data_IF_415063920037
#
_entry.id   IF_415063920037
#
_cell.length_a   1.000
_cell.length_b   1.000
_cell.length_c   1.000
_cell.angle_alpha   90.00
_cell.angle_beta   90.00
_cell.angle_gamma   90.00
#
_symmetry.space_group_name_H-M   'P 1'
#
loop_
_entity.id
_entity.type
_entity.pdbx_description
1 polymer ?
#
# COMPACT_ATOMS: atom_id res chain seq x y z
N UNK A 1 1.07 29.95 53.42
CA UNK A 1 1.71 28.91 52.23
C UNK A 1 2.45 27.78 52.22
N UNK A 2 1.90 26.98 51.36
CA UNK A 2 2.50 25.67 51.73
C UNK A 2 3.72 25.54 50.41
N UNK A 3 4.71 24.92 50.74
CA UNK A 3 6.15 25.08 49.80
C UNK A 3 5.65 23.82 49.02
N UNK A 4 5.79 23.99 47.94
CA UNK A 4 5.84 22.65 46.46
C UNK A 4 7.32 22.71 46.17
N UNK A 5 7.96 21.93 46.75
CA UNK A 5 9.33 21.19 45.96
C UNK A 5 9.37 21.30 44.34
N UNK A 6 10.07 22.45 43.35
CA UNK A 6 9.94 22.09 42.34
C UNK A 6 10.85 21.11 42.24
N UNK A 7 10.64 19.70 41.66
CA UNK A 7 11.61 18.63 41.43
C UNK A 7 12.57 19.13 40.64
N UNK A 8 13.69 19.41 40.76
CA UNK A 8 14.46 19.73 39.33
C UNK A 8 14.81 18.51 38.46
N UNK A 9 14.34 18.56 37.62
CA UNK A 9 14.51 16.93 36.30
C UNK A 9 15.51 18.13 35.59
N UNK A 10 16.86 17.38 35.76
CA UNK A 10 17.86 17.53 34.44
C UNK A 10 17.22 17.40 33.15
N UNK A 11 17.78 18.48 32.00
CA UNK A 11 16.75 17.97 30.68
C UNK A 11 17.60 16.75 30.47
N UNK A 12 18.87 16.35 30.57
CA UNK A 12 19.08 14.93 30.45
C UNK A 12 18.41 13.57 30.68
N UNK A 13 17.98 14.24 31.95
CA UNK A 13 16.87 12.66 32.62
C UNK A 13 15.55 13.07 32.18
N UNK A 14 14.78 14.30 31.52
CA UNK A 14 13.96 14.34 30.46
C UNK A 14 14.20 13.46 29.41
N UNK A 15 15.11 13.93 28.95
CA UNK A 15 15.66 13.10 27.27
C UNK A 15 15.87 12.04 27.61
N UNK A 16 16.31 11.30 28.22
CA UNK A 16 16.51 10.23 28.86
C UNK A 16 15.30 8.94 29.36
N UNK A 17 14.13 9.75 29.87
CA UNK A 17 13.18 9.43 30.37
C UNK A 17 12.11 9.03 29.22
N UNK A 18 12.13 10.58 28.22
CA UNK A 18 11.22 9.96 26.95
C UNK A 18 12.03 9.44 26.24
N UNK A 19 13.33 9.25 25.78
CA UNK A 19 14.17 7.74 25.56
C UNK A 19 13.15 6.50 25.76
N UNK A 20 13.30 6.10 27.05
CA UNK A 20 12.97 4.60 27.68
C UNK A 20 11.28 5.00 27.42
N UNK A 21 10.39 5.86 27.39
CA UNK A 21 9.54 5.35 27.49
C UNK A 21 9.52 5.51 25.32
N UNK A 22 9.51 5.89 24.63
CA UNK A 22 9.65 5.68 22.98
C UNK A 22 9.97 3.86 22.85
N UNK A 23 11.13 3.50 23.98
CA UNK A 23 12.00 2.56 23.51
C UNK A 23 10.14 1.54 24.32
N UNK A 24 10.11 1.48 25.18
CA UNK A 24 8.70 0.78 25.72
C UNK A 24 7.55 0.98 24.48
N UNK A 25 7.12 1.99 24.20
CA UNK A 25 5.97 2.15 23.25
C UNK A 25 6.43 1.16 22.14
N UNK A 26 7.66 1.07 21.73
CA UNK A 26 7.97 0.67 20.59
C UNK A 26 8.22 -1.08 21.01
N UNK A 27 8.19 -1.59 21.74
CA UNK A 27 8.15 -3.15 22.59
C UNK A 27 6.61 -2.80 22.76
N UNK A 28 6.12 -2.19 22.56
CA UNK A 28 4.65 -3.12 22.91
C UNK A 28 3.78 -2.38 21.38
N UNK A 29 4.19 -1.62 20.54
CA UNK A 29 3.81 -1.50 19.34
C UNK A 29 4.89 -2.99 18.20
N UNK A 30 5.76 -3.66 19.01
CA UNK A 30 5.86 -4.75 18.08
C UNK A 30 5.33 -5.92 18.82
N UNK A 31 4.22 -5.95 19.89
CA UNK A 31 3.26 -7.37 20.14
C UNK A 31 2.12 -7.32 19.02
N UNK A 32 1.82 -8.29 18.87
CA UNK A 32 0.81 -8.45 18.06
C UNK A 32 -0.44 -8.21 18.81
N UNK A 33 -1.16 -7.29 18.17
CA UNK A 33 -3.24 -7.17 18.90
C UNK A 33 -3.58 -8.83 19.55
N UNK A 34 -3.97 -8.36 20.40
CA UNK A 34 -4.84 -9.83 21.35
C UNK A 34 -6.14 -10.16 20.18
N UNK A 35 -5.56 -12.01 20.84
CA UNK A 35 -6.46 -12.02 19.20
C UNK A 35 -7.46 -11.94 19.97
N UNK A 36 -8.16 -11.89 20.97
CA UNK A 36 -10.06 -11.31 21.31
C UNK A 36 -9.92 -10.17 20.38
N UNK A 37 -9.28 -9.34 20.44
CA UNK A 37 -9.41 -7.87 19.87
C UNK A 37 -9.78 -8.11 18.16
N UNK A 38 -8.36 -8.69 17.69
CA UNK A 38 -8.53 -9.27 16.12
C UNK A 38 -9.81 -9.99 15.94
N UNK A 39 -10.11 -10.86 16.71
CA UNK A 39 -11.17 -11.57 16.31
C UNK A 39 -13.13 -11.39 16.93
N UNK A 40 -12.76 -10.02 17.35
CA UNK A 40 -14.06 -9.35 18.21
C UNK A 40 -15.07 -9.14 16.84
N UNK A 41 -14.73 -8.29 15.86
CA UNK A 41 -15.70 -8.05 14.71
C UNK A 41 -16.35 -9.22 13.82
N UNK A 42 -15.31 -10.40 13.78
CA UNK A 42 -15.98 -11.94 13.27
C UNK A 42 -17.15 -12.42 13.88
N UNK A 43 -17.00 -12.10 15.60
CA UNK A 43 -18.18 -12.11 15.97
C UNK A 43 -19.34 -11.65 16.04
N UNK A 44 -18.93 -10.42 15.45
CA UNK A 44 -20.20 -9.44 15.46
C UNK A 44 -20.73 -9.27 14.67
N UNK A 45 -19.73 -9.62 13.04
CA UNK A 45 -20.96 -10.20 11.74
C UNK A 45 -21.26 -11.22 11.65
N UNK A 46 -20.71 -12.82 12.76
CA UNK A 46 -21.82 -14.06 12.99
C UNK A 46 -22.73 -13.69 13.78
N UNK A 47 -23.01 -12.53 14.64
CA UNK A 47 -24.30 -12.41 15.59
C UNK A 47 -25.22 -11.57 14.43
N UNK A 48 -24.86 -10.63 13.69
CA UNK A 48 -25.57 -9.71 12.30
C UNK A 48 -26.40 -10.77 11.70
N UNK A 49 -25.41 -12.09 11.23
CA UNK A 49 -25.75 -13.18 10.42
C UNK A 49 -27.03 -14.10 10.28
N UNK A 50 -26.58 -14.32 11.50
CA UNK A 50 -27.74 -14.89 12.40
C UNK A 50 -29.05 -14.15 12.53
N UNK A 51 -28.84 -13.47 12.87
CA UNK A 51 -29.79 -12.51 13.15
C UNK A 51 -30.59 -12.21 12.14
N UNK A 52 -30.40 -11.50 10.96
CA UNK A 52 -30.37 -11.75 9.82
C UNK A 52 -31.10 -12.84 8.78
N UNK A 53 -30.67 -13.98 9.73
CA UNK A 53 -31.25 -15.38 8.81
C UNK A 53 -32.64 -15.43 9.90
N UNK A 54 -33.10 -15.17 11.04
CA UNK A 54 -33.89 -15.45 11.97
C UNK A 54 -34.93 -14.36 11.68
N UNK A 55 -34.21 -13.12 11.02
CA UNK A 55 -35.92 -12.20 10.77
C UNK A 55 -36.37 -12.37 9.41
N UNK A 56 -35.13 -12.37 8.62
CA UNK A 56 -35.85 -13.16 7.12
C UNK A 56 -36.90 -14.74 7.11
N UNK A 57 -36.04 -15.73 7.36
CA UNK A 57 -36.98 -16.81 7.42
C UNK A 57 -37.89 -16.94 8.58
N UNK A 58 -38.23 -16.25 9.51
CA UNK A 58 -38.85 -16.34 10.55
C UNK A 58 -39.74 -15.34 9.99
N UNK A 59 -39.60 -14.14 9.75
CA UNK A 59 -41.11 -13.33 8.98
C UNK A 59 -41.43 -12.72 7.48
N UNK A 60 -40.49 -13.01 7.06
CA UNK A 60 -40.51 -13.42 5.07
C UNK A 60 -41.24 -14.75 4.86
N UNK A 61 -40.55 -15.56 5.13
CA UNK A 61 -41.19 -17.00 5.12
C UNK A 61 -42.31 -17.25 5.23
N UNK A 62 -42.30 -16.76 6.61
CA UNK A 62 -44.03 -17.66 7.19
C UNK A 62 -44.89 -16.79 6.83
N UNK A 63 -44.75 -15.07 6.68
CA UNK A 63 -45.66 -14.47 5.71
C UNK A 63 -46.32 -14.76 4.57
N UNK A 64 -44.66 -14.97 3.59
CA UNK A 64 -45.30 -15.82 2.15
C UNK A 64 -46.11 -17.25 2.61
N UNK A 65 -45.73 -18.30 3.25
CA UNK A 65 -46.60 -19.46 3.32
C UNK A 65 -48.03 -19.24 3.71
N UNK A 66 -47.91 -18.29 4.77
CA UNK A 66 -49.07 -17.88 5.21
C UNK A 66 -50.42 -16.95 4.63
N UNK A 67 -49.54 -16.71 3.36
CA UNK A 67 -50.55 -15.74 2.11
C UNK A 67 -50.59 -17.30 1.53
N UNK A 68 -50.62 -18.13 0.94
CA UNK A 68 -50.65 -19.72 0.18
C UNK A 68 -50.23 -19.47 -0.90
N UNK A 69 -49.20 -18.12 -1.24
CA UNK A 69 -48.01 -18.98 -2.30
C UNK A 69 -47.27 -19.82 -2.13
N UNK A 70 -47.17 -20.95 -1.92
CA UNK A 70 -46.28 -21.94 -1.92
C UNK A 70 -45.31 -22.22 -2.41
N UNK A 71 -45.61 -21.93 -3.73
CA UNK A 71 -44.73 -21.73 -4.54
C UNK A 71 -43.44 -20.52 -4.92
N UNK A 72 -44.13 -19.49 -4.84
CA UNK A 72 -43.11 -18.29 -4.59
C UNK A 72 -42.09 -18.07 -3.41
N UNK A 73 -43.00 -18.49 -1.99
CA UNK A 73 -41.93 -18.65 -0.85
C UNK A 73 -41.16 -19.65 -0.66
N UNK A 74 -41.42 -21.15 -1.21
CA UNK A 74 -40.63 -22.04 -2.14
C UNK A 74 -38.84 -21.20 -2.91
N UNK A 75 -39.45 -20.71 -4.08
CA UNK A 75 -38.54 -20.15 -4.94
C UNK A 75 -37.34 -19.03 -3.83
N UNK A 76 -37.75 -18.09 -3.33
CA UNK A 76 -37.49 -17.04 -2.37
C UNK A 76 -36.24 -17.77 -1.10
N UNK A 77 -36.86 -18.85 -0.73
CA UNK A 77 -36.60 -19.22 0.50
C UNK A 77 -35.33 -20.50 -0.28
N UNK A 78 -35.48 -20.65 -1.43
CA UNK A 78 -34.00 -21.66 -2.18
C UNK A 78 -32.94 -21.20 -2.02
N UNK A 79 -33.50 -19.52 -2.90
CA UNK A 79 -32.48 -18.48 -3.38
C UNK A 79 -31.72 -17.72 -2.24
N UNK A 80 -32.44 -17.67 -0.81
CA UNK A 80 -31.63 -16.93 0.09
C UNK A 80 -30.69 -17.90 0.27
N UNK A 81 -31.12 -19.60 0.65
CA UNK A 81 -30.35 -20.50 1.26
C UNK A 81 -29.20 -20.19 0.64
N UNK A 82 -29.29 -20.42 -0.80
CA UNK A 82 -28.11 -20.40 -1.60
C UNK A 82 -27.50 -19.44 -1.49
N UNK A 83 -27.65 -18.01 -1.61
CA UNK A 83 -26.44 -16.79 -1.06
C UNK A 83 -26.19 -16.66 0.57
N UNK A 84 -26.90 -17.50 1.22
CA UNK A 84 -26.51 -17.71 2.72
C UNK A 84 -25.45 -18.56 2.78
N UNK A 85 -25.61 -19.81 1.51
CA UNK A 85 -24.44 -20.77 2.21
C UNK A 85 -22.57 -20.72 1.54
N UNK A 86 -23.30 -19.83 0.36
CA UNK A 86 -22.67 -19.31 -0.42
C UNK A 86 -21.12 -18.05 0.26
N UNK A 87 -22.26 -17.22 0.73
CA UNK A 87 -21.89 -16.13 1.41
C UNK A 87 -20.93 -16.82 3.02
N UNK A 88 -21.20 -17.53 3.49
CA UNK A 88 -21.13 -18.43 4.68
C UNK A 88 -19.88 -19.63 4.49
N UNK A 89 -19.46 -19.60 3.37
CA UNK A 89 -18.65 -21.07 3.19
C UNK A 89 -17.59 -19.92 2.65
N UNK A 90 -17.66 -18.98 1.91
CA UNK A 90 -16.72 -18.36 1.65
C UNK A 90 -15.79 -17.29 2.54
N UNK A 91 -16.85 -16.65 3.78
CA UNK A 91 -16.22 -15.81 4.65
C UNK A 91 -15.65 -17.17 5.61
N UNK A 92 -16.33 -18.49 6.30
CA UNK A 92 -15.34 -19.27 6.25
C UNK A 92 -14.24 -19.50 5.98
N UNK A 93 -14.12 -19.56 4.91
CA UNK A 93 -12.59 -19.94 3.83
C UNK A 93 -11.25 -18.91 4.34
N UNK A 94 -11.91 -17.25 3.93
CA UNK A 94 -11.24 -15.80 3.61
C UNK A 94 -10.46 -16.10 5.93
N UNK A 95 -11.80 -16.47 6.53
CA UNK A 95 -11.05 -16.53 8.04
C UNK A 95 -9.98 -17.58 8.57
N UNK A 96 -10.37 -18.73 7.69
CA UNK A 96 -9.80 -19.99 8.38
C UNK A 96 -8.30 -19.82 7.46
N UNK A 97 -8.13 -19.24 5.89
CA UNK A 97 -7.21 -19.47 5.38
C UNK A 97 -6.16 -18.33 5.92
N UNK A 98 -4.85 -18.43 5.99
CA UNK A 98 -3.69 -17.53 6.41
C UNK A 98 -3.58 -16.68 5.33
N UNK A 99 -3.01 -15.54 5.95
CA UNK A 99 -2.54 -14.90 4.31
C UNK A 99 -1.06 -15.02 3.98
N UNK A 100 -0.43 -16.07 4.52
CA UNK A 100 1.19 -16.14 4.02
C UNK A 100 1.71 -14.79 4.95
N UNK A 101 2.80 -15.78 5.52
CA UNK A 101 3.71 -14.91 6.34
C UNK A 101 5.02 -15.13 5.81
N UNK A 102 5.70 -14.34 5.86
CA UNK A 102 7.05 -13.96 5.13
C UNK A 102 8.33 -14.87 6.35
N UNK A 103 7.75 -15.10 6.96
CA UNK A 103 8.64 -15.86 8.22
C UNK A 103 8.89 -17.20 7.89
N UNK A 104 7.54 -17.59 7.59
CA UNK A 104 7.40 -19.13 7.18
C UNK A 104 7.93 -19.80 6.16
N UNK A 105 8.71 -18.78 4.89
CA UNK A 105 9.74 -18.92 3.85
C UNK A 105 11.12 -18.71 3.98
N UNK A 106 11.24 -17.29 4.80
CA UNK A 106 12.52 -16.87 4.49
C UNK A 106 12.96 -16.76 6.19
N UNK A 107 13.71 -17.38 6.48
CA UNK A 107 15.23 -17.09 7.16
C UNK A 107 15.21 -16.29 8.16
N UNK A 108 15.61 -15.86 9.66
CA UNK A 108 16.28 -14.36 10.17
C UNK A 108 17.56 -14.58 9.47
N UNK A 109 17.73 -13.12 9.24
CA UNK A 109 19.38 -12.53 8.69
C UNK A 109 19.42 -11.35 9.52
N UNK A 110 20.88 -10.61 9.29
CA UNK A 110 21.36 -10.06 10.37
C UNK A 110 21.02 -8.51 8.52
N UNK A 111 20.81 -7.19 9.81
CA UNK A 111 20.47 -6.04 8.37
C UNK A 111 21.84 -6.38 7.48
N UNK A 112 21.57 -5.45 6.05
CA UNK A 112 22.65 -5.06 4.79
C UNK A 112 23.64 -4.10 5.96
N UNK A 113 24.74 -4.57 5.72
CA UNK A 113 25.87 -3.46 5.77
C UNK A 113 25.27 -1.84 5.33
N UNK A 114 24.80 -1.01 4.52
CA UNK A 114 24.03 -0.08 4.14
C UNK A 114 22.37 -0.35 4.10
N UNK A 115 22.12 0.78 4.72
CA UNK A 115 20.50 1.37 5.01
C UNK A 115 20.11 1.83 3.20
N UNK A 116 18.95 1.74 2.99
CA UNK A 116 18.22 2.08 1.99
C UNK A 116 18.41 4.01 1.70
N UNK A 117 19.62 4.67 2.91
CA UNK A 117 19.73 6.25 2.31
C UNK A 117 21.22 6.02 2.58
N UNK A 118 21.99 4.83 2.36
CA UNK A 118 23.54 4.56 1.90
C UNK A 118 24.25 5.07 3.56
N UNK A 119 23.19 4.79 4.26
CA UNK A 119 23.96 5.45 5.62
C UNK A 119 24.82 3.83 6.24
N UNK A 120 25.32 3.40 7.54
CA UNK A 120 25.66 2.38 7.75
C UNK A 120 24.09 1.40 8.37
N UNK A 121 23.99 0.52 8.73
CA UNK A 121 23.38 -0.19 9.46
C UNK A 121 23.39 -0.49 11.22
N UNK A 122 22.98 1.35 12.13
CA UNK A 122 23.82 1.65 13.15
C UNK A 122 22.49 1.03 13.90
N UNK A 123 22.28 -0.17 14.53
CA UNK A 123 21.52 -1.30 15.50
C UNK A 123 20.86 -0.01 16.63
N UNK A 124 21.92 1.16 17.41
CA UNK A 124 21.47 2.00 17.76
C UNK A 124 21.21 2.86 17.13
N UNK A 125 20.60 2.99 16.41
CA UNK A 125 19.45 4.25 15.27
C UNK A 125 18.24 4.13 15.25
N UNK A 126 18.13 2.60 14.97
CA UNK A 126 16.87 2.36 15.30
C UNK A 126 16.34 2.48 16.90
N UNK A 127 17.29 2.00 17.34
CA UNK A 127 16.94 2.66 18.96
C UNK A 127 16.95 3.54 19.57
N UNK A 128 17.81 4.55 18.89
CA UNK A 128 17.87 6.13 19.00
C UNK A 128 16.70 6.39 18.23
N UNK A 129 15.70 5.90 17.38
CA UNK A 129 14.68 6.91 16.80
C UNK A 129 14.69 8.00 15.91
N UNK A 130 16.24 8.21 16.08
CA UNK A 130 16.36 9.21 15.27
C UNK A 130 15.89 8.76 13.33
N UNK A 131 16.09 8.42 12.75
CA UNK A 131 15.59 8.07 11.25
C UNK A 131 13.96 8.60 11.75
N UNK A 132 13.47 9.57 11.61
CA UNK A 132 12.27 10.60 11.21
C UNK A 132 11.76 10.10 9.70
N UNK A 133 13.05 9.21 8.95
CA UNK A 133 13.22 9.03 7.45
C UNK A 133 12.41 7.39 7.22
N UNK A 134 11.83 6.86 8.77
CA UNK A 134 11.41 5.75 8.52
C UNK A 134 9.72 5.76 7.96
N UNK A 135 9.58 6.77 7.18
CA UNK A 135 8.29 6.81 6.05
C UNK A 135 8.84 5.90 4.84
N UNK A 136 8.73 4.14 5.22
CA UNK A 136 8.81 3.83 4.30
C UNK A 136 7.33 3.71 3.07
N UNK A 137 7.28 4.39 1.63
CA UNK A 137 6.70 4.65 0.73
C UNK A 137 4.99 3.80 0.70
N UNK A 138 5.27 3.06 1.50
CA UNK A 138 3.57 2.40 1.93
C UNK A 138 3.02 2.64 3.02
N UNK A 139 3.93 3.30 3.73
CA UNK A 139 2.74 3.06 5.14
C UNK A 139 2.68 4.52 5.88
N UNK A 140 1.34 5.12 4.73
CA UNK A 140 0.46 6.48 4.94
C UNK A 140 -0.28 6.17 5.56
N UNK A 141 -0.57 4.91 6.42
CA UNK A 141 -1.86 4.65 7.23
C UNK A 141 -1.12 5.16 8.86
N UNK A 142 -0.20 5.89 9.51
CA UNK A 142 0.35 5.74 10.13
C UNK A 142 -0.53 7.22 10.90
N UNK A 143 -1.68 7.83 10.70
CA UNK A 143 -1.41 9.55 11.07
C UNK A 143 -3.05 9.93 10.98
N UNK A 144 -3.70 8.55 10.94
CA UNK A 144 -5.03 8.92 10.75
C UNK A 144 -5.86 8.75 11.91
N UNK A 145 -5.88 8.98 12.83
CA UNK A 145 -6.48 8.63 14.29
C UNK A 145 -6.25 10.62 15.40
N UNK A 146 -5.44 10.94 15.29
CA UNK A 146 -5.60 11.96 16.10
C UNK A 146 -5.16 13.33 15.49
N UNK A 147 -6.37 14.05 15.36
CA UNK A 147 -5.79 15.71 14.73
C UNK A 147 -6.99 16.38 15.63
N UNK A 148 -6.39 16.92 16.78
CA UNK A 148 -7.44 17.72 17.50
C UNK A 148 -7.11 19.20 17.05
N UNK A 149 -8.09 19.84 16.90
CA UNK A 149 -7.66 21.78 16.58
C UNK A 149 -6.44 22.57 17.15
N UNK A 150 -5.25 22.44 16.04
CA UNK A 150 -4.04 23.13 16.54
C UNK A 150 -4.20 24.51 15.68
N UNK A 151 -4.26 25.91 16.18
CA UNK A 151 -3.80 26.99 15.21
C UNK A 151 -3.02 27.26 14.56
N UNK A 152 -2.75 27.57 13.11
CA UNK A 152 -1.74 28.26 12.81
C UNK A 152 -0.72 29.22 13.40
N UNK A 153 0.41 28.74 14.14
CA UNK A 153 1.55 30.32 14.42
C UNK A 153 2.55 30.63 13.36
N UNK A 154 1.89 31.94 13.06
CA UNK A 154 2.92 32.56 11.96
C UNK A 154 3.98 32.86 13.32
N UNK A 155 5.47 32.98 12.72
CA UNK A 155 6.76 33.41 12.97
C UNK A 155 7.50 34.34 11.72
N UNK A 156 7.53 35.41 11.56
CA UNK A 156 8.36 35.97 10.97
C UNK A 156 9.72 35.56 11.30
N UNK A 157 10.64 35.84 10.37
CA UNK A 157 11.93 36.07 10.36
C UNK A 157 12.58 37.22 9.88
N UNK A 158 12.81 38.49 10.92
CA UNK A 158 13.35 39.72 10.59
C UNK A 158 14.75 39.71 10.21
N UNK A 159 15.33 39.95 8.89
CA UNK A 159 16.53 40.63 8.53
C UNK A 159 17.41 41.25 9.64
N UNK A 160 17.95 41.00 10.15
CA UNK A 160 19.25 41.74 10.29
C UNK A 160 20.11 41.23 11.54
N UNK A 161 21.28 40.34 11.34
CA UNK A 161 22.72 41.22 11.80
C UNK A 161 23.43 40.35 10.86
N UNK A 162 24.65 40.42 10.42
CA UNK A 162 26.08 39.76 9.67
C UNK A 162 26.99 40.58 11.13
N UNK A 163 28.23 40.11 10.68
CA UNK A 163 29.44 39.79 11.85
C UNK A 163 30.22 41.18 11.97
N UNK A 164 31.37 40.55 13.01
CA UNK A 164 33.11 41.19 12.89
C UNK A 164 33.61 40.55 12.66
N UNK A 165 34.55 40.45 11.72
CA UNK A 165 35.72 40.32 10.95
C UNK A 165 36.93 39.90 11.37
N UNK A 166 38.07 40.21 10.83
CA UNK A 166 39.64 40.61 10.83
C UNK A 166 40.41 39.37 12.09
N UNK A 167 41.41 38.68 11.95
CA UNK A 167 42.47 38.99 10.82
C UNK A 167 42.85 37.74 10.10
N UNK A 168 43.93 38.00 8.96
CA UNK A 168 44.36 36.78 8.34
C UNK A 168 46.48 36.79 9.66
N UNK A 169 46.49 35.30 9.38
CA UNK A 169 47.99 34.66 9.90
C UNK A 169 48.41 33.52 8.84
N UNK A 170 49.50 33.72 8.37
CA UNK A 170 50.32 32.71 7.44
C UNK A 170 50.93 31.36 8.30
N UNK A 171 50.90 30.39 7.28
CA UNK A 171 51.81 28.92 6.89
C UNK A 171 52.46 28.05 8.55
N UNK A 172 52.46 27.08 8.38
CA UNK A 172 53.28 26.57 7.97
C UNK A 172 52.82 24.47 8.38
N UNK A 173 54.13 24.05 7.77
CA UNK A 173 54.14 22.63 7.25
C UNK A 173 53.14 21.08 8.34
N UNK A 174 53.09 20.12 7.67
CA UNK A 174 54.12 19.01 8.28
C UNK A 174 53.45 17.65 7.11
N UNK A 175 54.26 17.09 6.38
CA UNK A 175 54.79 16.01 5.16
C UNK A 175 55.52 14.66 6.33
N UNK A 176 55.11 13.53 5.51
CA UNK A 176 55.40 12.35 6.09
C UNK A 176 55.03 11.42 6.76
N UNK A 177 55.53 10.28 7.13
CA UNK A 177 56.14 9.22 5.70
C UNK A 177 54.99 7.38 6.25
N UNK A 178 54.49 6.49 5.27
CA UNK A 178 53.93 5.53 5.61
C UNK A 178 55.28 4.35 5.90
N UNK A 179 55.08 2.47 5.20
CA UNK A 179 54.26 1.84 5.29
C UNK A 179 53.47 0.75 6.15
N UNK A 180 54.00 -0.86 5.62
CA UNK A 180 53.84 -1.58 5.83
C UNK A 180 52.59 -2.41 6.47
N UNK A 181 51.57 -3.41 5.48
CA UNK A 181 51.45 -4.71 4.97
C UNK A 181 51.82 -6.03 5.73
N UNK A 182 51.28 -6.94 5.65
CA UNK A 182 50.11 -7.57 4.76
C UNK A 182 49.58 -9.16 5.57
N UNK A 183 48.79 -10.14 4.80
CA UNK A 183 48.61 -11.07 4.88
C UNK A 183 47.35 -11.12 3.96
N UNK A 184 47.53 -12.86 3.26
CA UNK A 184 46.42 -13.50 2.12
C UNK A 184 46.24 -14.40 3.41
N UNK A 185 44.47 -14.27 2.92
CA UNK A 185 43.79 -15.73 2.28
C UNK A 185 42.89 -16.24 1.93
N UNK A 186 42.75 -16.08 0.28
CA UNK A 186 41.38 -17.55 -0.19
C UNK A 186 41.87 -18.21 -0.93
N UNK A 187 42.10 -20.14 -0.86
CA UNK A 187 41.92 -20.84 -1.51
C UNK A 187 41.41 -21.29 -2.63
N UNK A 188 41.76 -21.51 -3.68
CA UNK A 188 41.46 -22.38 -4.95
C UNK A 188 40.13 -22.22 -5.22
N UNK A 189 39.75 -21.60 -6.48
CA UNK A 189 39.94 -22.27 -8.05
C UNK A 189 39.15 -23.65 -7.94
N UNK A 190 39.15 -24.20 -9.72
CA UNK A 190 39.04 -23.25 -11.28
C UNK A 190 37.87 -23.68 -11.88
N UNK A 191 37.83 -23.24 -13.14
CA UNK A 191 37.67 -23.95 -14.41
C UNK A 191 35.72 -23.42 -14.48
N UNK A 192 35.75 -22.64 -16.01
CA UNK A 192 36.50 -22.79 -16.89
C UNK A 192 36.14 -21.41 -17.80
N UNK A 193 37.72 -21.27 -18.58
CA UNK A 193 37.38 -19.95 -19.47
C UNK A 193 36.65 -20.38 -21.18
N UNK A 194 36.12 -19.30 -21.44
CA UNK A 194 36.38 -18.94 -23.12
C UNK A 194 35.89 -17.94 -23.90
N UNK A 195 36.97 -17.65 -24.92
CA UNK A 195 36.89 -16.32 -25.50
C UNK A 195 37.38 -14.59 -25.61
N UNK A 196 37.32 -14.04 -26.15
CA UNK A 196 39.24 -13.07 -26.16
C UNK A 196 38.52 -11.88 -25.56
N UNK A 197 40.02 -11.46 -25.72
CA UNK A 197 40.65 -9.87 -25.62
C UNK A 197 40.03 -9.42 -27.26
N UNK A 198 39.74 -7.51 -26.85
CA UNK A 198 39.62 -6.60 -27.78
C UNK A 198 40.38 -5.52 -26.67
N UNK A 199 41.44 -5.06 -27.03
CA UNK A 199 41.42 -3.83 -26.31
C UNK A 199 40.17 -2.41 -26.43
N UNK A 200 40.15 -2.07 -25.56
CA UNK A 200 40.11 -0.21 -25.33
C UNK A 200 40.18 0.73 -24.20
N UNK A 201 41.11 1.38 -23.86
CA UNK A 201 41.22 2.47 -23.46
C UNK A 201 40.33 3.07 -22.84
N UNK A 202 39.69 2.91 -21.88
CA UNK A 202 38.94 4.27 -21.04
C UNK A 202 38.96 4.36 -20.20
N UNK A 203 39.26 5.60 -19.44
CA UNK A 203 39.53 6.13 -17.91
C UNK A 203 38.39 5.71 -17.01
N UNK A 204 37.86 5.16 -16.18
CA UNK A 204 36.87 5.83 -14.76
C UNK A 204 36.69 7.25 -14.69
N UNK A 205 35.53 7.55 -14.96
CA UNK A 205 34.79 9.37 -14.26
C UNK A 205 34.43 8.78 -13.55
N UNK A 206 34.76 8.64 -12.01
CA UNK A 206 33.74 9.79 -10.89
C UNK A 206 32.66 10.67 -11.47
N UNK A 207 31.60 10.66 -11.19
CA UNK A 207 30.53 11.64 -11.84
C UNK A 207 29.77 11.90 -9.85
N UNK A 208 29.92 12.74 -9.76
CA UNK A 208 28.99 13.94 -8.68
C UNK A 208 28.14 14.57 -9.56
N UNK A 209 26.62 14.34 -8.80
CA UNK A 209 25.86 15.26 -9.63
C UNK A 209 26.08 16.76 -9.55
N UNK A 210 26.58 17.29 -10.32
CA UNK A 210 26.47 19.02 -10.59
C UNK A 210 25.59 19.24 -11.97
N UNK A 211 24.67 19.94 -11.63
CA UNK A 211 23.57 20.49 -12.52
C UNK A 211 24.45 21.53 -13.62
N UNK A 212 24.33 20.85 -14.95
CA UNK A 212 24.69 21.90 -16.04
C UNK A 212 23.40 22.22 -16.87
N UNK A 213 23.16 23.00 -17.37
CA UNK A 213 21.90 23.22 -17.91
C UNK A 213 22.82 23.07 -19.47
N UNK A 214 21.58 22.79 -20.36
CA UNK A 214 22.04 22.66 -21.91
C UNK A 214 22.25 23.97 -22.44
N UNK A 215 22.77 24.17 -23.06
CA UNK A 215 22.57 25.83 -23.79
C UNK A 215 22.21 25.45 -24.93
N UNK A 216 20.95 26.32 -25.05
CA UNK A 216 19.99 26.67 -26.06
C UNK A 216 21.12 27.45 -27.03
N UNK A 217 20.65 26.85 -28.65
CA UNK A 217 21.04 27.62 -29.51
C UNK A 217 20.03 28.78 -29.48
N UNK A 218 20.53 30.26 -30.18
CA UNK A 218 19.03 31.11 -30.40
C UNK A 218 19.54 31.26 -31.57
N UNK A 219 18.69 30.64 -32.05
CA UNK A 219 17.75 31.52 -33.68
C UNK A 219 16.61 32.36 -32.63
N UNK A 220 16.35 33.32 -33.50
CA UNK A 220 15.79 34.44 -33.20
C UNK A 220 14.43 34.87 -33.41
N UNK A 221 13.30 34.32 -33.08
CA UNK A 221 12.14 35.54 -33.17
C UNK A 221 11.30 35.99 -32.59
N UNK A 222 10.48 36.93 -32.79
CA UNK A 222 10.05 38.13 -31.96
C UNK A 222 8.88 38.50 -32.65
N UNK A 223 8.01 37.25 -31.17
CA UNK A 223 6.64 38.10 -30.72
C UNK A 223 6.43 37.34 -29.53
N UNK A 224 4.98 38.04 -29.03
CA UNK A 224 4.40 37.36 -28.07
C UNK A 224 5.20 37.71 -26.51
N UNK A 225 4.21 38.31 -25.63
CA UNK A 225 4.75 38.69 -24.27
C UNK A 225 5.02 37.47 -23.41
N UNK A 226 5.90 37.27 -23.12
CA UNK A 226 6.65 35.98 -21.91
C UNK A 226 6.24 35.61 -21.07
N UNK A 227 4.57 35.29 -21.12
CA UNK A 227 5.02 33.69 -19.92
C UNK A 227 5.63 32.98 -19.76
N UNK A 228 6.36 32.80 -18.63
CA UNK A 228 7.69 32.18 -18.31
C UNK A 228 6.89 30.77 -18.44
N UNK A 229 6.14 29.90 -19.57
CA UNK A 229 6.18 28.83 -19.37
C UNK A 229 6.78 27.45 -18.18
N UNK A 230 6.68 27.22 -17.22
CA UNK A 230 7.05 26.67 -16.49
C UNK A 230 6.94 24.97 -16.96
N UNK A 231 8.43 24.34 -17.50
CA UNK A 231 7.99 23.27 -18.20
C UNK A 231 8.15 22.15 -17.20
N UNK A 232 6.65 21.59 -16.77
CA UNK A 232 6.91 20.47 -15.83
C UNK A 232 6.64 19.58 -16.39
N UNK A 233 7.55 18.40 -15.71
CA UNK A 233 7.93 17.23 -15.95
C UNK A 233 7.29 15.95 -15.27
N UNK A 234 7.06 15.07 -15.19
CA UNK A 234 6.69 13.78 -14.39
C UNK A 234 7.81 13.43 -13.72
N UNK A 235 7.98 13.12 -12.20
CA UNK A 235 9.14 12.64 -11.76
C UNK A 235 9.04 11.78 -11.02
N UNK A 236 8.69 10.69 -11.43
CA UNK A 236 8.42 9.17 -10.74
C UNK A 236 9.31 8.17 -10.31
N UNK A 237 8.59 7.99 -8.92
CA UNK A 237 9.92 7.16 -8.07
C UNK A 237 11.37 6.64 -8.21
N UNK A 238 12.50 6.93 -7.92
CA UNK A 238 13.63 6.32 -8.56
C UNK A 238 13.89 5.47 -7.36
N UNK A 239 13.45 5.37 -6.18
CA UNK A 239 13.73 4.05 -5.32
C UNK A 239 13.54 2.63 -5.71
N UNK A 240 14.78 2.24 -5.65
CA UNK A 240 14.59 0.68 -6.51
C UNK A 240 14.53 -0.31 -5.89
N UNK A 241 13.19 -1.01 -6.08
CA UNK A 241 12.42 -1.55 -4.63
C UNK A 241 12.89 -2.88 -5.18
N UNK A 242 13.57 -3.34 -5.75
CA UNK A 242 13.95 -5.27 -6.20
C UNK A 242 15.52 -4.85 -5.42
N UNK A 243 16.00 -3.71 -5.25
CA UNK A 243 17.25 -3.92 -4.85
C UNK A 243 16.96 -4.24 -3.20
N UNK A 244 18.67 -5.16 -3.00
CA UNK A 244 18.73 -6.68 -2.03
C UNK A 244 18.52 -5.36 -0.72
N UNK A 245 19.20 -4.13 -0.15
CA UNK A 245 19.45 -3.06 0.77
C UNK A 245 18.06 -2.30 1.65
N UNK A 246 17.33 -2.37 0.42
CA UNK A 246 15.56 -1.68 0.40
C UNK A 246 14.62 -3.03 1.05
N UNK A 247 14.70 -4.01 0.84
CA UNK A 247 13.64 -4.91 1.36
C UNK A 247 13.98 -5.66 3.12
N UNK A 248 14.80 -5.12 3.64
CA UNK A 248 15.20 -5.21 4.82
C UNK A 248 14.06 -5.08 5.92
N UNK A 249 13.86 -5.80 6.25
CA UNK A 249 12.66 -5.41 7.94
C UNK A 249 13.07 -5.90 9.28
N UNK A 250 13.65 -4.85 10.07
CA UNK A 250 14.36 -4.46 11.39
C UNK A 250 13.90 -5.43 12.43
N UNK A 251 12.10 -5.26 12.41
CA UNK A 251 11.01 -6.15 13.16
C UNK A 251 11.27 -7.20 13.11
N UNK A 252 11.22 -7.90 11.76
CA UNK A 252 10.91 -9.48 11.51
C UNK A 252 12.73 -9.84 11.48
N UNK A 253 13.59 -9.56 11.34
CA UNK A 253 14.55 -9.57 11.00
C UNK A 253 15.19 -10.42 9.87
N UNK A 254 14.29 -10.22 8.96
CA UNK A 254 14.60 -10.79 7.52
C UNK A 254 14.42 -10.10 6.39
N UNK A 255 14.83 -10.60 5.24
CA UNK A 255 14.75 -9.87 3.87
C UNK A 255 13.23 -10.26 3.54
N UNK A 256 12.21 -8.85 2.75
CA UNK A 256 11.06 -9.36 2.29
C UNK A 256 11.11 -9.85 0.92
N UNK A 257 9.96 -10.74 0.80
CA UNK A 257 10.19 -11.01 -0.37
C UNK A 257 9.30 -10.13 -1.32
N UNK A 258 9.19 -10.37 -2.79
CA UNK A 258 8.79 -9.15 -3.45
C UNK A 258 7.49 -9.21 -2.90
N UNK A 259 6.56 -7.94 -2.77
CA UNK A 259 5.38 -7.30 -2.84
C UNK A 259 5.49 -7.46 -0.74
N UNK A 260 5.97 -7.61 -0.15
CA UNK A 260 5.92 -8.20 1.05
C UNK A 260 6.02 -6.75 1.74
N UNK A 261 4.87 -6.51 2.96
CA UNK A 261 4.87 -5.56 3.84
C UNK A 261 4.61 -6.11 5.24
N UNK A 262 5.48 -5.19 6.46
CA UNK A 262 5.05 -5.68 7.79
C UNK A 262 3.49 -5.36 8.26
N UNK A 263 2.96 -6.20 8.30
CA UNK A 263 1.46 -5.79 8.81
C UNK A 263 1.58 -5.20 10.95
N UNK A 264 1.81 -3.89 11.52
CA UNK A 264 1.97 -3.79 13.02
C UNK A 264 1.05 -4.77 13.98
N UNK A 265 -0.32 -4.53 13.36
CA UNK A 265 -1.70 -5.47 13.76
C UNK A 265 -1.57 -6.43 14.28
N UNK A 266 -0.60 -7.52 13.08
CA UNK A 266 -0.15 -9.38 13.06
C UNK A 266 1.35 -9.31 13.78
N UNK A 267 2.10 -7.81 13.77
CA UNK A 267 3.46 -7.69 14.09
C UNK A 267 4.32 -8.93 13.38
N UNK A 268 3.85 -8.82 12.05
CA UNK A 268 4.46 -9.94 10.99
C UNK A 268 5.00 -9.30 9.34
N UNK A 269 5.58 -9.73 8.60
CA UNK A 269 5.48 -9.00 7.16
C UNK A 269 4.97 -10.41 6.68
N UNK A 270 3.60 -10.10 5.77
CA UNK A 270 2.63 -10.72 5.04
C UNK A 270 3.17 -10.52 3.78
N UNK A 271 3.21 -11.93 2.63
CA UNK A 271 3.14 -12.10 1.29
C UNK A 271 2.48 -11.18 0.47
N UNK A 272 2.65 -10.75 -0.38
CA UNK A 272 1.79 -9.63 -1.28
C UNK A 272 0.89 -8.75 0.00
N UNK A 273 1.28 -8.31 0.55
CA UNK A 273 0.12 -7.87 1.62
C UNK A 273 -0.48 -6.83 1.30
N UNK A 274 -2.04 -6.59 1.36
CA UNK A 274 -2.76 -5.68 0.46
C UNK A 274 -3.53 -5.06 1.61
N UNK A 275 -3.78 -5.34 2.43
CA UNK A 275 -4.60 -4.84 3.92
C UNK A 275 -4.92 -5.66 5.40
N UNK A 276 -4.56 -4.95 6.25
CA UNK A 276 -5.33 -5.96 7.67
C UNK A 276 -6.75 -5.38 7.44
N UNK A 277 -7.59 -6.34 7.61
CA UNK A 277 -9.46 -6.03 7.54
C UNK A 277 -9.91 -6.68 8.92
N UNK A 278 -10.12 -6.03 9.66
CA UNK A 278 -11.02 -6.47 10.64
C UNK A 278 -12.18 -6.80 10.88
N UNK A 279 -12.94 -7.26 9.19
CA UNK A 279 -13.87 -7.79 9.30
C UNK A 279 -13.54 -9.23 8.99
N UNK A 280 -12.67 -9.79 8.88
CA UNK A 280 -12.13 -11.46 8.93
C UNK A 280 -11.05 -12.12 9.63
N UNK A 281 -11.01 -10.08 10.72
CA UNK A 281 -10.21 -10.38 11.99
C UNK A 281 -8.15 -11.13 11.54
N UNK A 282 -8.00 -10.39 10.45
CA UNK A 282 -6.69 -10.39 9.66
C UNK A 282 -6.46 -10.31 8.59
N UNK A 283 -4.88 -10.16 8.05
CA UNK A 283 -4.37 -9.49 6.86
C UNK A 283 -5.20 -10.29 5.71
N UNK A 284 -4.86 -9.77 4.43
CA UNK A 284 -5.43 -10.28 3.17
C UNK A 284 -3.82 -10.11 2.57
N UNK A 285 -3.65 -11.23 1.89
CA UNK A 285 -1.95 -11.55 1.33
C UNK A 285 -2.26 -12.82 0.14
N UNK A 286 -0.77 -12.78 -0.26
CA UNK A 286 -1.09 -13.50 -1.60
C UNK A 286 -1.91 -14.99 -1.08
N UNK A 287 -1.64 -15.53 0.13
CA UNK A 287 -2.57 -17.03 -0.53
C UNK A 287 -4.38 -16.61 0.32
N UNK A 288 -4.47 -15.87 0.53
CA UNK A 288 -5.91 -15.64 1.07
C UNK A 288 -6.68 -13.93 0.06
N UNK A 289 -5.82 -13.34 -0.62
CA UNK A 289 -6.50 -12.60 -1.54
C UNK A 289 -7.94 -12.75 -2.83
N UNK A 290 -7.21 -14.12 -3.34
CA UNK A 290 -8.89 -14.69 -3.90
C UNK A 290 -9.80 -15.32 -3.00
N UNK A 291 -9.87 -15.49 -1.76
CA UNK A 291 -11.07 -16.09 -1.03
C UNK A 291 -11.08 -14.27 -0.20
N UNK A 292 -11.04 -13.21 -0.45
CA UNK A 292 -11.22 -12.34 -0.08
C UNK A 292 -12.15 -11.73 -0.98
N UNK A 293 -11.39 -11.71 -2.38
CA UNK A 293 -12.70 -11.05 -3.62
C UNK A 293 -13.87 -12.29 -3.57
N UNK A 294 -13.97 -13.57 -3.55
CA UNK A 294 -15.19 -14.00 -3.58
C UNK A 294 -16.08 -13.97 -2.22
N UNK A 295 -15.36 -13.50 -0.50
CA UNK A 295 -16.29 -13.08 -0.03
C UNK A 295 -16.88 -11.93 0.11
N UNK A 296 -16.22 -10.76 -0.66
CA UNK A 296 -17.05 -9.20 -0.55
C UNK A 296 -18.02 -10.04 -1.90
N UNK A 297 -17.79 -10.63 -2.69
CA UNK A 297 -18.94 -10.74 -4.22
C UNK A 297 -19.76 -11.44 -3.57
N UNK A 298 -20.05 -12.24 -2.84
CA UNK A 298 -20.92 -12.97 -2.49
C UNK A 298 -21.84 -12.16 -0.86
N UNK A 299 -20.72 -11.33 -0.46
CA UNK A 299 -21.68 -10.54 0.26
C UNK A 299 -22.15 -9.88 -0.28
N UNK A 300 -22.18 -8.99 -1.31
CA UNK A 300 -23.06 -8.23 -2.06
C UNK A 300 -24.05 -9.06 -2.69
N UNK A 301 -24.23 -10.27 -2.79
CA UNK A 301 -25.20 -10.45 -3.29
C UNK A 301 -26.15 -11.35 -2.72
N UNK A 302 -26.00 -11.69 -1.50
CA UNK A 302 -26.46 -12.01 -0.08
C UNK A 302 -27.24 -10.91 0.58
N UNK A 303 -26.38 -9.61 1.05
CA UNK A 303 -27.13 -8.49 1.28
C UNK A 303 -27.67 -7.80 0.68
N UNK A 304 -27.47 -7.77 -1.55
CA UNK A 304 -28.37 -7.33 -2.24
C UNK A 304 -29.72 -7.85 -2.34
N UNK A 305 -29.48 -9.20 -2.14
CA UNK A 305 -31.05 -10.29 -2.02
C UNK A 305 -31.67 -9.81 -1.12
N UNK A 306 -31.49 -9.96 0.67
CA UNK A 306 -31.73 -9.49 1.64
C UNK A 306 -32.40 -8.06 1.72
N UNK A 307 -31.89 -6.88 1.19
CA UNK A 307 -32.26 -5.74 1.00
C UNK A 307 -33.63 -5.48 -0.18
N UNK A 308 -33.36 -6.21 -1.24
CA UNK A 308 -34.71 -5.97 -2.14
C UNK A 308 -35.42 -6.68 -2.16
N UNK A 309 -35.41 -8.10 -1.25
CA UNK A 309 -36.81 -8.59 -1.29
C UNK A 309 -37.54 -8.35 0.49
N UNK A 310 -36.89 -7.70 1.36
CA UNK A 310 -37.18 -6.85 2.51
C UNK A 310 -38.13 -5.58 1.93
N UNK A 311 -37.26 -5.31 1.26
CA UNK A 311 -37.68 -3.38 0.83
C UNK A 311 -39.21 -3.80 -0.42
N UNK A 312 -39.36 -4.67 -0.91
CA UNK A 312 -40.18 -5.24 -1.68
C UNK A 312 -41.25 -5.32 -0.58
N UNK A 313 -41.51 -6.48 0.21
CA UNK A 313 -42.25 -6.68 1.03
C UNK A 313 -42.89 -5.72 2.60
N UNK A 314 -42.16 -4.47 2.38
CA UNK A 314 -42.68 -3.22 3.18
C UNK A 314 -43.21 -2.71 2.09
N UNK A 315 -42.81 -2.16 1.51
CA UNK A 315 -42.84 -1.44 0.04
C UNK A 315 -44.90 -2.13 -0.51
N UNK A 316 -45.10 -3.29 -0.34
CA UNK A 316 -46.49 -4.23 -0.29
C UNK A 316 -47.32 -3.56 0.21
N UNK A 317 -46.63 -4.26 1.87
CA UNK A 317 -47.46 -4.13 2.67
C UNK A 317 -47.98 -2.44 3.26
N UNK A 318 -47.08 -1.56 2.82
CA UNK A 318 -47.54 -0.43 3.03
C UNK A 318 -48.44 0.56 2.24
N UNK A 319 -49.40 -0.55 1.46
CA UNK A 319 -50.70 -0.27 1.12
C UNK A 319 -51.60 -1.08 1.78
N UNK A 320 -51.35 -1.82 2.75
CA UNK A 320 -52.26 -1.99 3.54
C UNK A 320 -53.04 -1.31 4.38
N UNK A 321 -54.01 -1.32 4.92
CA UNK A 321 -54.66 -0.11 5.99
C UNK A 321 -54.30 -0.26 7.43
N UNK A 322 -54.22 -1.60 7.16
CA UNK A 322 -53.50 -2.32 8.87
C UNK A 322 -52.05 -2.37 8.94
N UNK A 323 -51.66 -1.36 8.18
CA UNK A 323 -50.09 -1.65 8.02
C UNK A 323 -49.35 -0.90 9.21
N UNK A 324 -48.05 -1.74 9.86
CA UNK A 324 -47.64 -1.63 11.22
C UNK A 324 -46.17 -1.99 11.26
N UNK A 325 -44.78 -1.16 11.38
CA UNK A 325 -43.67 -1.17 10.69
C UNK A 325 -43.06 -1.59 12.08
N UNK A 326 -42.40 -3.08 11.40
CA UNK A 326 -41.61 -4.12 12.78
C UNK A 326 -40.41 -3.21 12.00
N UNK A 327 -39.96 -3.16 13.72
CA UNK A 327 -38.31 -2.26 13.79
C UNK A 327 -37.40 -3.26 13.57
N UNK A 328 -37.52 -4.48 13.73
CA UNK A 328 -36.45 -5.25 13.28
C UNK A 328 -36.45 -5.80 11.57
N UNK A 329 -37.50 -6.08 11.04
CA UNK A 329 -37.48 -5.77 9.66
C UNK A 329 -36.92 -4.17 8.90
N UNK A 330 -37.05 -3.08 9.66
CA UNK A 330 -36.66 -1.68 9.16
C UNK A 330 -34.90 -1.86 9.28
N UNK A 331 -34.61 -2.43 10.64
CA UNK A 331 -33.17 -2.47 10.88
C UNK A 331 -32.76 -3.42 9.91
N UNK A 332 -33.01 -4.70 9.87
CA UNK A 332 -32.33 -5.60 8.65
C UNK A 332 -32.28 -4.45 7.09
N UNK A 333 -33.57 -3.89 6.49
CA UNK A 333 -33.71 -3.13 5.61
C UNK A 333 -32.14 -2.33 5.42
N UNK A 334 -32.33 -1.46 6.37
CA UNK A 334 -31.35 -0.28 7.10
C UNK A 334 -29.61 -1.08 6.76
N UNK A 335 -29.53 -1.84 7.36
CA UNK A 335 -28.44 -2.28 7.64
C UNK A 335 -27.46 -3.19 6.15
N UNK A 336 -28.74 -4.10 5.64
CA UNK A 336 -28.62 -4.87 4.26
C UNK A 336 -28.32 -3.36 2.88
N UNK A 337 -28.80 -2.86 2.95
CA UNK A 337 -28.74 -1.29 2.18
C UNK A 337 -27.29 -1.05 2.44
N UNK A 338 -26.99 -0.78 3.68
CA UNK A 338 -25.54 -0.24 3.75
C UNK A 338 -24.50 -1.03 3.36
N UNK A 339 -24.63 -2.29 3.81
CA UNK A 339 -23.59 -3.27 3.56
C UNK A 339 -23.75 -4.05 1.99
N UNK A 340 -24.51 -3.45 0.95
CA UNK A 340 -25.34 -3.56 -0.09
C UNK A 340 -24.04 -3.32 -1.10
N UNK A 341 -24.13 -1.83 -0.67
CA UNK A 341 -23.51 -0.58 -1.08
C UNK A 341 -21.97 -0.60 -1.02
N UNK A 342 -21.67 -1.30 0.98
CA UNK A 342 -19.93 -1.35 1.28
C UNK A 342 -19.20 -2.28 0.32
N UNK A 343 -20.23 -3.66 0.65
CA UNK A 343 -19.59 -4.79 0.00
C UNK A 343 -19.54 -4.42 -1.83
N UNK A 344 -20.50 -3.87 -2.49
CA UNK A 344 -20.06 -3.38 -3.40
C UNK A 344 -19.00 -2.80 -4.10
N UNK A 345 -18.73 -1.55 -3.45
CA UNK A 345 -17.81 -1.12 -3.16
C UNK A 345 -16.32 -1.68 -3.25
N UNK A 346 -16.08 -2.14 -2.09
CA UNK A 346 -14.72 -3.16 -1.83
C UNK A 346 -14.57 -4.63 -3.30
N UNK A 347 -16.01 -5.02 -3.84
CA UNK A 347 -15.67 -6.16 -4.82
C UNK A 347 -15.01 -5.36 -6.34
N UNK A 348 -15.69 -3.52 -6.36
CA UNK A 348 -15.62 -3.58 -7.49
C UNK A 348 -13.99 -2.74 -7.41
N UNK A 349 -13.61 -2.30 -6.21
CA UNK A 349 -12.41 -1.71 -5.93
C UNK A 349 -11.56 -2.54 -6.40
N UNK A 350 -11.56 -4.09 -5.44
CA UNK A 350 -10.69 -5.51 -5.61
C UNK A 350 -10.68 -5.67 -7.00
N UNK A 351 -11.73 -5.89 -7.10
CA UNK A 351 -11.70 -6.83 -9.14
C UNK A 351 -10.79 -5.76 -9.40
N UNK A 352 -10.88 -4.03 -9.91
CA UNK A 352 -10.17 -3.31 -10.02
C UNK A 352 -8.29 -3.93 -9.68
N UNK A 353 -7.91 -3.87 -8.65
CA UNK A 353 -6.90 -3.89 -8.19
C UNK A 353 -6.02 -5.46 -8.31
N UNK A 354 -6.67 -6.58 -9.30
CA UNK A 354 -6.34 -7.40 -9.66
C UNK A 354 -6.31 -7.57 -11.18
N UNK A 355 -7.18 -6.80 -11.39
CA UNK A 355 -7.20 -6.56 -13.23
C UNK A 355 -5.88 -5.52 -13.33
N UNK A 356 -5.87 -4.62 -13.10
CA UNK A 356 -4.14 -4.21 -12.72
C UNK A 356 -2.90 -4.33 -12.31
N UNK A 357 -3.01 -5.59 -12.05
CA UNK A 357 -2.42 -6.37 -10.65
C UNK A 357 -1.46 -5.45 -9.66
N UNK A 358 -1.98 -5.15 -9.00
CA UNK A 358 -2.22 -4.09 -8.13
C UNK A 358 -2.94 -4.62 -6.34
N UNK A 359 -1.75 -4.54 -5.25
CA UNK A 359 -2.45 -4.37 -4.20
C UNK A 359 -2.61 -3.47 -3.89
N UNK A 360 -4.01 -3.36 -2.75
CA UNK A 360 -4.03 -1.84 -2.18
C UNK A 360 -2.93 -0.55 -1.77
N UNK A 361 -1.83 -1.34 -1.15
CA UNK A 361 -0.57 -0.38 -0.73
C UNK A 361 0.05 0.12 -1.90
N UNK A 362 0.47 -0.62 -3.24
CA UNK A 362 0.75 -0.18 -4.24
C UNK A 362 -0.26 0.83 -5.41
N UNK A 363 -1.23 0.45 -5.03
CA UNK A 363 -2.62 1.84 -5.66
C UNK A 363 -2.53 2.88 -5.04
N UNK A 364 -1.89 3.10 -2.91
CA UNK A 364 -1.70 3.96 -2.98
C UNK A 364 -0.08 4.61 -3.51
N UNK A 365 0.48 3.92 -3.61
CA UNK A 365 1.81 4.34 -4.71
C UNK A 365 1.68 5.34 -6.13
N UNK A 366 0.07 4.57 -6.32
CA UNK A 366 0.04 5.27 -7.63
C UNK A 366 -0.73 6.55 -7.49
N UNK A 367 -1.64 6.56 -6.57
CA UNK A 367 -2.34 8.03 -5.95
C UNK A 367 -1.36 8.88 -5.03
N UNK A 368 -0.49 8.49 -4.76
CA UNK A 368 0.87 9.66 -4.33
C UNK A 368 1.66 9.83 -5.79
N UNK A 369 1.79 9.36 -6.68
CA UNK A 369 2.00 9.72 -8.26
C UNK A 369 1.10 10.87 -9.02
N UNK A 370 -0.06 10.26 -8.76
CA UNK A 370 -0.89 11.16 -9.41
C UNK A 370 -1.36 12.31 -8.67
N UNK A 371 -1.27 12.64 -7.33
CA UNK A 371 -1.39 13.65 -6.04
C UNK A 371 -0.38 14.74 -6.79
N UNK A 372 1.45 14.14 -7.15
CA UNK A 372 2.37 14.83 -7.04
C UNK A 372 2.15 15.46 -8.54
N UNK A 373 2.13 14.58 -9.40
CA UNK A 373 1.23 14.64 -11.08
C UNK A 373 0.42 16.29 -10.76
N UNK A 374 -0.66 16.01 -10.15
CA UNK A 374 -1.91 17.42 -10.09
C UNK A 374 -1.52 18.50 -9.06
N UNK A 375 -0.80 18.41 -8.40
CA UNK A 375 0.14 20.22 -7.26
C UNK A 375 1.16 19.81 -8.43
N UNK A 376 1.91 19.45 -9.38
CA UNK A 376 2.98 20.25 -9.93
C UNK A 376 1.69 20.99 -11.69
N UNK A 377 0.65 20.48 -11.76
CA UNK A 377 0.03 20.84 -13.32
C UNK A 377 -0.79 22.40 -12.42
N UNK A 378 -1.22 22.10 -10.93
CA UNK A 378 -1.36 23.50 -10.08
C UNK A 378 -0.88 24.60 -10.46
N UNK A 379 0.58 24.29 -10.11
CA UNK A 379 1.70 24.80 -9.91
C UNK A 379 2.07 26.13 -11.49
N UNK A 380 1.98 24.91 -12.39
CA UNK A 380 2.08 25.76 -13.58
C UNK A 380 0.85 26.32 -14.58
N UNK A 381 -0.01 25.73 -14.34
CA UNK A 381 -1.08 26.14 -14.61
C UNK A 381 -2.71 26.64 -14.12
N UNK A 382 -2.81 27.54 -14.74
CA UNK A 382 -4.64 28.53 -14.12
C UNK A 382 -5.62 27.14 -13.74
N UNK A 383 -6.51 27.34 -12.94
CA UNK A 383 -7.40 26.52 -12.73
C UNK A 383 -8.25 26.26 -14.31
N UNK A 384 -8.18 27.51 -14.93
CA UNK A 384 -9.32 27.28 -16.36
C UNK A 384 -8.24 26.23 -17.07
N UNK A 385 -6.74 26.34 -17.52
CA UNK A 385 -5.94 26.38 -18.29
C UNK A 385 -6.35 24.31 -18.52
N UNK A 386 -7.64 23.79 -18.17
CA UNK A 386 -7.78 22.35 -18.35
C UNK A 386 -7.52 21.70 -19.67
N UNK A 387 -7.54 22.31 -20.87
CA UNK A 387 -6.54 21.85 -21.96
C UNK A 387 -5.28 21.63 -22.36
N UNK A 388 -4.24 22.39 -21.51
CA UNK A 388 -2.63 22.39 -21.06
C UNK A 388 -2.71 21.52 -19.71
N UNK A 389 -3.86 21.21 -18.87
CA UNK A 389 -3.11 20.25 -17.96
C UNK A 389 -3.85 18.67 -18.69
N UNK A 390 -5.01 18.74 -19.39
CA UNK A 390 -4.99 17.78 -20.32
C UNK A 390 -4.02 17.37 -21.08
N UNK A 391 -3.42 18.24 -22.38
CA UNK A 391 -2.40 17.83 -22.78
C UNK A 391 -1.13 17.87 -22.47
N UNK A 392 -0.14 17.97 -20.92
CA UNK A 392 0.72 17.70 -20.45
C UNK A 392 -0.06 16.57 -20.01
N UNK A 393 -0.56 15.85 -19.27
CA UNK A 393 -1.11 14.71 -18.92
C UNK A 393 -0.43 13.84 -19.65
N UNK A 394 -1.09 14.21 -20.83
CA UNK A 394 -1.13 12.84 -22.14
C UNK A 394 0.10 13.01 -22.34
N UNK A 395 1.37 14.17 -22.75
CA UNK A 395 2.81 14.03 -23.01
C UNK A 395 3.38 13.17 -22.06
N UNK A 396 2.70 13.17 -20.36
CA UNK A 396 3.50 12.35 -19.42
C UNK A 396 3.23 11.13 -19.58
N UNK A 397 1.90 10.85 -19.68
CA UNK A 397 1.74 9.20 -20.34
C UNK A 397 2.11 8.91 -21.48
N UNK A 398 2.55 9.44 -22.81
CA UNK A 398 3.49 8.95 -23.93
C UNK A 398 4.50 8.87 -23.57
N UNK A 399 5.67 9.61 -22.66
CA UNK A 399 6.79 9.29 -22.56
C UNK A 399 7.01 8.59 -21.07
N UNK A 400 6.31 8.14 -20.30
CA UNK A 400 5.88 7.18 -19.35
C UNK A 400 5.16 5.97 -19.12
N UNK A 401 4.07 6.13 -19.77
CA UNK A 401 3.31 5.42 -19.92
C UNK A 401 1.95 5.60 -18.84
N UNK A 402 1.03 4.35 -18.56
CA UNK A 402 0.13 4.87 -17.50
C UNK A 402 0.55 4.13 -16.34
N UNK A 403 0.45 4.94 -15.23
CA UNK A 403 0.95 5.21 -13.89
C UNK A 403 0.16 3.67 -13.23
N UNK A 404 -1.11 2.97 -13.55
CA UNK A 404 -1.64 2.22 -13.08
C UNK A 404 -1.47 0.60 -14.12
N UNK A 405 -0.64 0.80 -15.31
CA UNK A 405 0.04 -0.62 -16.32
C UNK A 405 1.24 -0.37 -16.48
N UNK A 406 1.80 0.01 -17.33
CA UNK A 406 3.35 0.07 -18.01
C UNK A 406 4.10 0.96 -16.72
N UNK A 407 3.44 1.62 -16.03
CA UNK A 407 4.46 2.18 -15.05
C UNK A 407 4.05 1.47 -13.70
N UNK A 408 3.40 0.38 -13.45
CA UNK A 408 3.12 -0.35 -12.99
C UNK A 408 4.03 -1.68 -12.89
N UNK A 409 4.96 -2.31 -11.38
CA UNK A 409 5.95 -3.28 -11.47
C UNK A 409 5.79 -4.38 -11.75
N UNK A 410 4.25 -4.66 -11.89
CA UNK A 410 3.88 -5.88 -11.53
C UNK A 410 2.61 -6.58 -12.61
N UNK A 411 2.65 -5.50 -13.34
CA UNK A 411 1.68 -5.27 -14.61
C UNK A 411 1.93 -6.21 -15.05
N UNK A 412 1.17 -7.31 -15.76
CA UNK A 412 1.73 -8.61 -16.86
C UNK A 412 1.82 -8.01 -18.29
N UNK A 413 0.71 -7.44 -18.56
CA UNK A 413 0.34 -6.87 -19.86
C UNK A 413 -1.17 -6.78 -20.43
N UNK A 414 -2.18 -7.30 -19.57
CA UNK A 414 -3.39 -7.12 -19.99
C UNK A 414 -4.18 -7.75 -18.88
N UNK A 415 -5.54 -7.70 -18.74
CA UNK A 415 -6.56 -7.94 -17.45
C UNK A 415 -6.72 -9.13 -17.27
N UNK A 416 -6.91 -10.11 -18.21
CA UNK A 416 -6.72 -11.19 -18.35
C UNK A 416 -5.35 -12.31 -17.54
N UNK A 417 -4.69 -11.95 -18.47
CA UNK A 417 -3.23 -12.53 -17.53
C UNK A 417 -2.78 -11.93 -15.83
N UNK A 418 -2.93 -10.95 -15.33
CA UNK A 418 -3.46 -10.48 -14.16
C UNK A 418 -4.30 -10.55 -13.10
N UNK A 419 -5.88 -10.98 -13.60
CA UNK A 419 -6.98 -11.82 -13.37
C UNK A 419 -6.31 -13.26 -12.83
N UNK A 420 -5.95 -13.72 -14.00
CA UNK A 420 -5.51 -15.45 -13.57
C UNK A 420 -4.43 -15.74 -12.93
N UNK A 421 -3.33 -14.89 -12.52
CA UNK A 421 -2.21 -14.65 -11.88
C UNK A 421 -2.45 -14.85 -10.64
N UNK A 422 -4.06 -14.32 -9.67
CA UNK A 422 -5.10 -14.30 -8.45
C UNK A 422 -6.11 -15.57 -8.35
N UNK A 423 -6.60 -15.72 -9.77
CA UNK A 423 -7.84 -16.44 -9.61
C UNK A 423 -7.91 -17.71 -10.33
N UNK A 424 -6.89 -18.12 -10.91
CA UNK A 424 -6.20 -19.39 -11.94
C UNK A 424 -7.28 -19.55 -12.98
N UNK A 425 -6.34 -20.59 -13.63
CA UNK A 425 -7.22 -20.25 -15.02
C UNK A 425 -8.58 -21.06 -15.43
N UNK A 426 -8.99 -21.24 -14.34
CA UNK A 426 -10.57 -22.18 -14.11
C UNK A 426 -11.80 -21.75 -13.74
N UNK A 427 -12.51 -20.77 -14.79
CA UNK A 427 -13.61 -19.84 -14.48
C UNK A 427 -14.58 -19.84 -13.44
N UNK A 428 -14.97 -21.62 -12.91
CA UNK A 428 -15.52 -21.98 -11.75
C UNK A 428 -14.91 -21.72 -10.75
N UNK A 429 -13.70 -21.62 -10.40
CA UNK A 429 -12.81 -21.47 -9.12
C UNK A 429 -12.50 -19.96 -9.31
N UNK A 430 -13.38 -18.88 -10.12
CA UNK A 430 -13.35 -17.72 -9.68
C UNK A 430 -14.52 -17.06 -8.90
N UNK A 431 -15.18 -18.39 -8.92
CA UNK A 431 -17.22 -17.71 -7.67
C UNK A 431 -16.60 -18.63 -6.55
N UNK A 432 -16.10 -19.79 -6.73
CA UNK A 432 -16.04 -20.98 -5.59
C UNK A 432 -14.72 -20.79 -4.97
N UNK A 433 -14.86 -20.78 -3.41
CA UNK A 433 -13.87 -20.74 -2.06
C UNK A 433 -13.05 -21.91 -2.32
N UNK A 434 -12.70 -22.20 -3.41
CA UNK A 434 -12.03 -23.72 -4.08
C UNK A 434 -10.15 -23.32 -4.68
N UNK A 435 -9.30 -23.93 -4.54
CA UNK A 435 -8.06 -24.25 -4.94
C UNK A 435 -7.01 -23.22 -4.25
N UNK A 436 -6.16 -22.92 -5.22
CA UNK A 436 -5.17 -21.79 -4.42
C UNK A 436 -4.52 -20.96 -5.80
N UNK A 437 -4.27 -19.80 -5.46
CA UNK A 437 -3.23 -18.51 -6.08
C UNK A 437 -2.24 -19.82 -6.93
N UNK A 438 -2.11 -19.49 -8.52
CA UNK A 438 -1.28 -20.21 -8.80
C UNK A 438 0.42 -19.54 -8.74
N UNK A 439 0.24 -18.05 -8.03
CA UNK A 439 1.59 -17.08 -7.32
C UNK A 439 2.05 -18.43 -6.07
N UNK A 440 3.44 -18.16 -5.53
CA UNK A 440 3.72 -18.76 -4.76
C UNK A 440 3.42 -17.93 -3.18
N UNK A 441 3.67 -16.59 -3.81
CA UNK A 441 3.55 -15.49 -2.60
C UNK A 441 5.34 -14.82 -2.34
N UNK A 442 6.03 -15.62 -3.56
CA UNK A 442 7.44 -15.29 -3.42
C UNK A 442 7.80 -14.15 -4.41
N UNK A 443 8.04 -15.14 -5.45
CA UNK A 443 8.08 -14.76 -6.94
C UNK A 443 6.96 -14.10 -7.84
N UNK A 444 7.72 -12.89 -8.27
CA UNK A 444 6.64 -12.20 -9.42
C UNK A 444 7.23 -11.62 -10.74
N UNK A 445 6.52 -12.34 -11.93
CA UNK A 445 6.92 -11.66 -13.20
C UNK A 445 7.29 -9.86 -13.19
N UNK A 446 8.30 -9.23 -13.46
CA UNK A 446 8.44 -7.61 -13.04
C UNK A 446 8.40 -7.28 -14.75
N UNK A 447 7.66 -6.39 -14.85
CA UNK A 447 7.23 -5.53 -16.21
C UNK A 447 8.47 -5.19 -16.49
N UNK A 448 8.72 -5.46 -18.22
CA UNK A 448 10.12 -5.42 -18.63
C UNK A 448 10.79 -3.66 -19.03
N UNK A 449 9.57 -3.24 -18.72
CA UNK A 449 9.56 -1.54 -18.74
C UNK A 449 9.96 -0.66 -17.72
N UNK A 450 10.99 -1.39 -16.28
CA UNK A 450 11.60 -1.16 -15.25
C UNK A 450 12.75 -1.65 -15.60
N UNK A 451 13.78 -1.01 -14.59
CA UNK A 451 14.94 -1.43 -14.60
C UNK A 451 15.43 -2.54 -13.60
N UNK A 452 16.30 -3.49 -13.85
CA UNK A 452 16.50 -4.20 -13.15
C UNK A 452 16.86 -4.41 -11.61
N UNK A 453 16.39 -2.80 -10.95
CA UNK A 453 16.43 -2.15 -9.58
C UNK A 453 14.83 -2.16 -9.36
N UNK A 454 13.94 -2.24 -10.65
CA UNK A 454 12.54 -1.70 -10.29
C UNK A 454 12.15 -0.44 -10.60
N UNK A 455 12.97 0.35 -10.66
CA UNK A 455 12.53 1.86 -10.95
C UNK A 455 12.09 1.97 -12.45
N UNK A 456 11.44 3.06 -12.37
CA UNK A 456 10.18 3.15 -13.75
C UNK A 456 11.02 4.28 -14.55
N UNK A 457 11.17 3.76 -15.91
CA UNK A 457 12.01 4.08 -17.04
C UNK A 457 10.87 4.87 -17.99
N UNK A 458 11.54 5.76 -18.31
CA UNK A 458 10.79 6.58 -19.98
C UNK A 458 10.37 5.53 -21.10
N UNK A 459 9.96 5.86 -22.17
CA UNK A 459 9.79 4.83 -23.30
C UNK A 459 10.69 4.81 -24.16
N UNK A 460 11.34 5.87 -24.15
CA UNK A 460 12.69 6.09 -24.99
C UNK A 460 13.60 4.61 -24.56
N UNK A 461 13.86 4.37 -22.91
CA UNK A 461 14.25 3.24 -22.42
C UNK A 461 13.63 1.90 -22.67
N UNK A 462 12.62 1.86 -22.68
CA UNK A 462 11.93 0.52 -22.85
C UNK A 462 12.49 -0.36 -23.77
N UNK A 463 12.37 -1.70 -23.87
CA UNK A 463 12.69 -2.83 -24.82
C UNK A 463 12.07 -2.20 -26.11
N UNK A 464 12.65 -2.59 -27.26
CA UNK A 464 12.42 -2.00 -28.36
C UNK A 464 11.19 -2.49 -28.94
N UNK A 465 10.94 -3.66 -28.62
CA UNK A 465 9.49 -4.69 -29.00
C UNK A 465 8.45 -4.09 -28.06
N UNK A 466 8.37 -3.03 -27.37
CA UNK A 466 8.03 -2.60 -25.98
C UNK A 466 7.32 -1.37 -26.42
N UNK A 467 8.18 -0.32 -27.37
CA UNK A 467 8.19 1.32 -27.20
C UNK A 467 6.50 1.31 -28.07
#
# INVERSE_FOLDING_TARGET
>A
MADRPRGDRDCVGVARDTYKQKQKERQENQKPQPWILQKLMVGVVLAIVVWTYYVYVGRICTKLLNRGDTVEGGVYIAIFNLFFLMFSWTYLKVIVTPPGFARDHVPQCEPPATTQYGRPWDIDSEARGTDDGHRTIGTAYEGMSERGHGRPLSMASDPTRLPPEVQAGTALELDAIPPIAAVHARIASPVGDDYPFGDASTTVHETQPYLQPVAAQKEGDKTHKGQKHVHVARNPPQTPVLAYEYRYCGRDKLMKPMRTHHCRLCATCVLQYDHHCPWIGQCVGAYNRKFFLNFTFWSTWFTAWVFGTLLADLIVDSRNVNFQLDGQETAVIALSGLFTMFTASLTAGHTRLLIINATTVESLGFSRVREKDKASLEVAFSIWQCREKYDTRKRWEQEWGRIEREGNLWWLENARANWEEVMGHKVWEWFLPIGKSPNDGMHYPVNPRHDPDGRWRPRSQWPLELQ
#
